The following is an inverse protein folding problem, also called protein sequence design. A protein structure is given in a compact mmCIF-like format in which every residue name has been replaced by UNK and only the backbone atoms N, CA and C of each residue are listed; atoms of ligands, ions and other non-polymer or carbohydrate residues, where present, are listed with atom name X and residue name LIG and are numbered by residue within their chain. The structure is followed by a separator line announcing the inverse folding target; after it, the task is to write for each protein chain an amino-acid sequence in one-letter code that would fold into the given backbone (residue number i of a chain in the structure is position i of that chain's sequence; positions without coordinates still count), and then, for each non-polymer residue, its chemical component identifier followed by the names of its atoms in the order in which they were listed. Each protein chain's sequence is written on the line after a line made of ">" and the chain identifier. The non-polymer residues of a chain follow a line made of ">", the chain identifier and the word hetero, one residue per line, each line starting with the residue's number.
data_IF_906436437494
#
_entry.id   IF_906436437494
#
_cell.length_a   1.000
_cell.length_b   1.000
_cell.length_c   1.000
_cell.angle_alpha   90.00
_cell.angle_beta   90.00
_cell.angle_gamma   90.00
#
_symmetry.space_group_name_H-M   'P 1'
#
loop_
_entity.id
_entity.type
_entity.pdbx_description
1 polymer ?
#
# COMPACT_ATOMS: atom_id res chain seq x y z
N UNK A 1 19.77 21.62 -21.50
CA UNK A 1 20.82 22.59 -21.36
C UNK A 1 19.22 24.13 -21.80
N UNK A 2 20.33 25.13 -20.54
CA UNK A 2 19.84 26.39 -20.39
C UNK A 2 20.36 27.35 -20.96
N UNK A 3 20.19 28.32 -21.61
CA UNK A 3 21.12 29.17 -22.71
C UNK A 3 22.35 28.26 -22.82
N UNK A 4 22.15 27.23 -23.68
CA UNK A 4 23.21 26.20 -24.32
C UNK A 4 24.02 25.71 -22.90
N UNK A 5 23.69 25.66 -21.92
CA UNK A 5 24.28 25.39 -20.81
C UNK A 5 23.84 24.03 -20.34
N UNK A 6 24.75 22.92 -19.49
CA UNK A 6 24.19 21.90 -19.36
C UNK A 6 23.47 22.12 -17.83
N UNK A 7 22.68 21.86 -17.44
CA UNK A 7 22.00 21.89 -15.77
C UNK A 7 22.69 20.79 -15.00
N UNK A 8 22.72 21.13 -13.65
CA UNK A 8 22.64 19.78 -12.73
C UNK A 8 21.40 19.00 -12.79
N UNK A 9 21.25 18.02 -12.87
CA UNK A 9 20.25 16.82 -12.94
C UNK A 9 19.45 16.84 -14.59
N UNK A 10 19.88 17.32 -15.51
CA UNK A 10 19.85 17.12 -16.63
C UNK A 10 20.64 17.07 -17.74
N UNK A 11 21.05 15.67 -17.55
CA UNK A 11 21.80 14.78 -18.00
C UNK A 11 21.63 13.55 -17.36
N UNK A 12 21.51 12.54 -18.38
CA UNK A 12 21.05 11.12 -18.25
C UNK A 12 21.62 10.35 -19.43
N UNK A 13 22.14 8.97 -18.84
CA UNK A 13 22.06 8.03 -20.22
C UNK A 13 21.34 6.23 -19.81
N UNK A 14 20.96 5.90 -20.59
CA UNK A 14 20.18 4.61 -20.70
C UNK A 14 18.98 4.68 -19.86
N UNK A 15 18.49 6.00 -19.92
CA UNK A 15 16.80 6.10 -18.74
C UNK A 15 15.93 5.36 -19.79
N UNK A 16 15.25 4.80 -18.95
CA UNK A 16 13.87 3.54 -19.36
C UNK A 16 12.76 4.83 -19.16
N UNK A 17 12.40 5.39 -20.70
CA UNK A 17 11.16 6.31 -20.76
C UNK A 17 9.84 5.52 -20.81
N UNK A 18 8.75 5.54 -20.07
CA UNK A 18 7.58 5.08 -20.51
C UNK A 18 6.35 6.13 -21.32
N UNK A 19 6.31 6.62 -22.80
CA UNK A 19 5.42 7.40 -23.31
C UNK A 19 3.87 7.25 -22.58
N UNK A 20 3.38 8.59 -22.24
CA UNK A 20 2.01 8.56 -21.66
C UNK A 20 2.32 8.31 -20.32
N UNK A 21 3.41 8.15 -20.02
CA UNK A 21 3.28 8.08 -18.05
C UNK A 21 3.07 9.31 -17.48
N UNK A 22 3.85 10.46 -18.22
CA UNK A 22 4.04 11.88 -17.19
C UNK A 22 4.81 12.12 -16.50
N UNK A 23 5.96 10.99 -16.64
CA UNK A 23 7.11 11.24 -15.74
C UNK A 23 7.93 12.55 -15.61
N UNK A 24 7.66 12.88 -17.01
CA UNK A 24 8.65 13.97 -17.20
C UNK A 24 7.66 15.76 -17.67
N UNK A 25 8.41 16.59 -17.76
CA UNK A 25 7.98 18.14 -17.83
C UNK A 25 6.77 17.79 -19.49
N UNK A 26 5.69 18.66 -19.15
CA UNK A 26 4.91 18.54 -20.41
C UNK A 26 6.15 18.68 -21.49
N UNK A 27 4.94 17.90 -22.95
CA UNK A 27 6.09 17.95 -23.84
C UNK A 27 7.00 17.47 -24.50
N UNK A 28 7.82 16.57 -23.23
CA UNK A 28 8.78 15.67 -23.39
C UNK A 28 8.51 14.50 -23.96
N UNK A 29 7.66 13.72 -23.37
CA UNK A 29 7.18 12.40 -23.99
C UNK A 29 6.42 12.67 -25.46
N UNK A 30 5.55 13.32 -25.41
CA UNK A 30 4.96 13.58 -26.55
C UNK A 30 5.69 14.14 -28.03
N UNK A 31 6.83 14.73 -27.65
CA UNK A 31 7.89 15.34 -28.21
C UNK A 31 8.82 14.13 -29.25
N UNK A 32 8.86 12.99 -28.47
CA UNK A 32 9.43 11.80 -28.81
C UNK A 32 8.61 10.90 -29.50
N UNK A 33 7.26 10.85 -29.96
CA UNK A 33 6.21 10.34 -30.53
C UNK A 33 6.75 10.25 -31.78
N UNK A 34 6.61 9.01 -32.66
CA UNK A 34 7.42 9.08 -33.60
C UNK A 34 9.12 8.78 -34.33
N UNK A 35 9.66 9.27 -33.07
CA UNK A 35 11.50 9.43 -33.03
C UNK A 35 11.89 7.97 -33.29
N UNK A 36 12.78 7.52 -34.23
CA UNK A 36 13.51 6.13 -34.66
C UNK A 36 14.95 5.81 -33.71
N UNK A 37 14.63 4.72 -33.55
CA UNK A 37 16.12 4.27 -32.96
C UNK A 37 17.39 4.89 -33.59
N UNK A 38 18.06 5.44 -32.82
CA UNK A 38 19.46 5.90 -33.61
C UNK A 38 19.37 7.57 -33.15
N UNK A 39 18.08 7.93 -34.03
CA UNK A 39 17.68 9.52 -33.93
C UNK A 39 17.93 10.23 -32.88
N UNK A 40 18.58 11.83 -32.71
CA UNK A 40 18.64 12.52 -31.78
C UNK A 40 17.67 13.73 -32.34
N UNK A 41 17.40 13.91 -31.37
CA UNK A 41 15.65 15.40 -31.48
C UNK A 41 16.26 15.51 -29.77
N UNK A 42 15.71 17.99 -30.68
CA UNK A 42 16.07 18.96 -29.84
C UNK A 42 14.28 18.83 -29.33
N UNK A 43 14.41 19.01 -27.77
CA UNK A 43 12.98 19.38 -27.29
C UNK A 43 13.08 20.35 -26.98
N UNK A 44 12.31 21.59 -27.20
CA UNK A 44 12.10 23.06 -26.70
C UNK A 44 11.30 22.63 -25.64
N UNK A 45 11.44 22.84 -24.45
CA UNK A 45 9.98 23.26 -23.88
C UNK A 45 10.56 23.58 -22.72
N UNK A 46 9.18 24.17 -21.58
CA UNK A 46 9.80 25.18 -20.61
C UNK A 46 9.28 24.19 -19.15
N UNK A 47 9.74 24.22 -18.14
CA UNK A 47 9.33 23.59 -17.21
C UNK A 47 8.27 24.35 -16.15
N UNK A 48 7.47 24.01 -15.61
CA UNK A 48 5.92 24.59 -15.03
C UNK A 48 6.30 25.34 -14.18
N UNK A 49 5.71 26.29 -14.15
CA UNK A 49 5.96 27.84 -13.19
C UNK A 49 5.83 27.02 -11.38
N UNK A 50 5.67 26.06 -11.09
CA UNK A 50 5.70 25.35 -9.81
C UNK A 50 6.20 24.26 -9.79
N UNK A 51 7.31 24.10 -10.65
CA UNK A 51 8.57 22.90 -10.17
C UNK A 51 9.21 23.46 -9.46
N UNK A 52 9.69 21.96 -8.55
CA UNK A 52 10.46 22.35 -7.20
C UNK A 52 11.49 23.13 -7.17
N UNK A 53 12.29 22.80 -8.42
CA UNK A 53 13.60 23.55 -8.49
C UNK A 53 13.39 25.20 -8.95
N UNK A 54 13.78 26.04 -8.01
CA UNK A 54 13.01 27.65 -8.45
C UNK A 54 13.85 28.20 -9.18
N UNK A 55 15.43 27.88 -9.64
CA UNK A 55 16.31 27.86 -10.55
C UNK A 55 15.52 27.44 -11.98
N UNK A 56 14.86 26.40 -11.98
CA UNK A 56 14.19 26.12 -13.43
C UNK A 56 12.68 26.62 -13.59
N UNK A 57 12.10 26.78 -12.85
CA UNK A 57 10.77 27.02 -12.39
C UNK A 57 10.55 28.29 -13.66
N UNK A 58 9.33 27.66 -14.38
CA UNK A 58 9.38 28.63 -15.67
C UNK A 58 10.81 29.04 -17.05
N UNK A 59 11.38 28.50 -16.66
CA UNK A 59 12.10 28.77 -17.80
C UNK A 59 12.26 27.53 -18.87
N UNK A 60 12.78 28.09 -20.10
CA UNK A 60 12.75 27.48 -21.46
C UNK A 60 14.11 26.53 -21.55
N UNK A 61 14.31 25.46 -21.66
CA UNK A 61 14.89 24.47 -21.34
C UNK A 61 14.94 24.22 -23.18
N UNK A 62 16.04 23.21 -23.63
CA UNK A 62 16.34 22.47 -25.04
C UNK A 62 17.02 20.90 -24.29
N UNK A 63 16.18 19.84 -24.27
CA UNK A 63 16.31 18.95 -24.03
C UNK A 63 16.95 18.13 -25.58
N UNK A 64 18.50 17.65 -25.53
CA UNK A 64 18.64 17.07 -26.82
C UNK A 64 18.84 15.16 -26.55
N UNK A 65 17.90 14.61 -26.75
CA UNK A 65 17.61 13.30 -26.24
C UNK A 65 17.65 12.39 -27.91
N UNK A 66 18.44 11.19 -27.83
CA UNK A 66 19.13 10.22 -28.46
C UNK A 66 18.36 9.25 -27.93
N UNK A 67 17.48 8.41 -28.39
CA UNK A 67 16.30 7.14 -28.66
C UNK A 67 17.63 5.86 -28.89
N UNK A 68 18.05 5.03 -27.93
CA UNK A 68 18.85 4.53 -28.60
C UNK A 68 18.42 3.04 -28.50
N UNK A 69 16.57 2.44 -27.79
CA UNK A 69 16.46 1.18 -28.43
C UNK A 69 14.68 1.83 -27.92
N UNK A 70 13.62 1.34 -28.58
CA UNK A 70 12.48 0.77 -28.71
C UNK A 70 11.77 -0.39 -28.03
N UNK A 71 11.69 -0.21 -26.97
CA UNK A 71 10.95 -2.09 -26.61
C UNK A 71 9.84 -2.30 -27.27
N UNK A 72 9.90 -3.39 -27.90
CA UNK A 72 8.47 -3.83 -29.11
C UNK A 72 7.26 -4.10 -28.26
N UNK A 73 6.51 -3.72 -28.86
CA UNK A 73 5.08 -4.14 -28.26
C UNK A 73 5.08 -5.60 -28.03
N UNK A 74 4.10 -5.86 -26.25
CA UNK A 74 4.36 -7.66 -26.13
C UNK A 74 3.20 -7.93 -27.25
N UNK A 75 3.54 -9.51 -27.49
CA UNK A 75 3.04 -10.12 -28.19
C UNK A 75 2.94 -11.59 -27.52
N UNK A 76 1.90 -12.43 -28.03
CA UNK A 76 1.35 -13.02 -26.98
C UNK A 76 2.57 -14.04 -27.17
N UNK A 77 3.17 -14.73 -27.98
CA UNK A 77 4.44 -15.41 -27.64
C UNK A 77 5.65 -15.30 -26.59
N UNK A 78 5.54 -13.78 -26.17
CA UNK A 78 5.89 -13.40 -25.50
C UNK A 78 5.61 -13.48 -23.84
N UNK A 79 4.78 -13.03 -23.84
CA UNK A 79 3.69 -13.08 -22.50
C UNK A 79 3.70 -14.36 -22.30
N UNK A 80 3.12 -15.56 -23.46
CA UNK A 80 3.00 -17.18 -23.29
C UNK A 80 4.97 -17.40 -22.43
N UNK A 81 5.52 -16.73 -22.73
CA UNK A 81 7.06 -16.84 -22.25
C UNK A 81 7.23 -16.87 -21.31
N UNK A 82 6.53 -16.13 -20.56
CA UNK A 82 6.47 -15.96 -18.76
C UNK A 82 6.09 -17.38 -18.05
N UNK A 83 5.57 -17.85 -18.35
CA UNK A 83 5.37 -19.32 -17.48
C UNK A 83 3.88 -19.14 -17.03
N UNK A 84 3.37 -17.92 -17.09
CA UNK A 84 2.12 -17.71 -16.20
C UNK A 84 1.12 -18.30 -16.28
N UNK A 85 0.17 -18.59 -15.64
CA UNK A 85 -0.85 -19.74 -15.87
C UNK A 85 -2.25 -19.15 -16.06
N UNK A 86 -2.02 -17.64 -15.15
CA UNK A 86 -3.64 -16.36 -15.16
C UNK A 86 -3.33 -15.91 -16.75
N UNK A 87 -2.14 -15.50 -17.35
CA UNK A 87 -2.61 -15.26 -18.77
C UNK A 87 -1.62 -15.90 -19.34
N UNK A 88 -1.83 -15.69 -21.09
CA UNK A 88 -0.91 -15.98 -22.20
C UNK A 88 -0.91 -15.55 -23.17
N UNK A 89 -1.75 -14.68 -23.44
CA UNK A 89 -1.53 -13.77 -24.11
C UNK A 89 -2.05 -11.86 -23.82
N UNK A 90 -1.47 -10.94 -24.76
CA UNK A 90 -1.87 -9.79 -24.44
C UNK A 90 -3.23 -9.32 -23.85
N UNK A 91 -4.09 -9.67 -24.54
CA UNK A 91 -5.32 -9.61 -23.92
C UNK A 91 -5.74 -9.82 -22.77
N UNK A 92 -5.50 -11.22 -22.53
CA UNK A 92 -5.22 -11.78 -21.33
C UNK A 92 -4.49 -11.25 -20.18
N UNK A 93 -3.31 -10.60 -20.44
CA UNK A 93 -2.40 -10.03 -19.53
C UNK A 93 -3.19 -8.81 -19.11
N UNK A 94 -3.78 -7.86 -20.22
CA UNK A 94 -4.26 -6.73 -19.78
C UNK A 94 -6.10 -7.08 -19.08
N UNK A 95 -6.22 -7.67 -19.18
CA UNK A 95 -7.69 -8.05 -18.76
C UNK A 95 -7.40 -8.52 -16.92
N UNK A 96 -6.13 -9.30 -16.82
CA UNK A 96 -5.29 -9.45 -15.41
C UNK A 96 -5.31 -8.44 -14.82
N UNK A 97 -4.41 -7.33 -15.59
CA UNK A 97 -3.70 -5.88 -14.70
C UNK A 97 -4.84 -5.66 -14.37
N UNK A 98 -6.19 -5.28 -15.33
CA UNK A 98 -7.34 -4.14 -14.67
C UNK A 98 -8.22 -4.97 -13.81
N UNK A 99 -8.08 -6.21 -13.70
CA UNK A 99 -9.24 -6.69 -12.59
C UNK A 99 -7.97 -6.83 -11.04
N UNK A 100 -6.75 -7.08 -11.65
CA UNK A 100 -6.11 -6.69 -10.10
C UNK A 100 -5.96 -4.89 -9.67
N UNK A 101 -6.09 -4.28 -10.64
CA UNK A 101 -5.65 -2.41 -10.43
C UNK A 101 -7.21 -2.34 -9.95
N UNK A 102 -8.33 -3.01 -10.18
CA UNK A 102 -9.88 -2.57 -9.90
C UNK A 102 -9.93 -3.46 -8.22
N UNK A 103 -9.65 -4.56 -8.04
CA UNK A 103 -9.53 -4.82 -7.04
C UNK A 103 -8.64 -4.38 -5.52
N UNK A 104 -7.19 -3.59 -6.01
CA UNK A 104 -6.35 -2.87 -4.74
C UNK A 104 -7.41 -1.86 -4.89
N UNK A 105 -8.00 -0.92 -5.96
CA UNK A 105 -8.58 0.05 -5.61
C UNK A 105 -9.93 0.10 -4.86
N UNK A 106 -10.58 -0.77 -4.66
CA UNK A 106 -11.46 -1.34 -4.10
C UNK A 106 -11.26 -1.38 -2.64
N UNK A 107 -10.31 -2.75 -2.25
CA UNK A 107 -10.03 -2.77 -0.92
C UNK A 107 -8.99 -1.29 -0.67
N UNK A 108 -8.22 -0.48 -0.83
CA UNK A 108 -7.94 0.43 -0.28
C UNK A 108 -8.98 1.94 -0.07
N UNK A 109 -10.45 1.49 -0.86
CA UNK A 109 -11.75 2.51 -0.92
C UNK A 109 -11.82 1.82 0.35
N UNK A 110 -12.29 0.42 0.58
CA UNK A 110 -12.71 -0.08 1.68
C UNK A 110 -12.07 0.02 3.30
N UNK A 111 -10.72 -0.34 2.94
CA UNK A 111 -10.17 0.30 4.04
C UNK A 111 -10.25 1.80 4.94
N UNK A 112 -9.79 2.91 3.96
CA UNK A 112 -10.39 4.26 3.91
C UNK A 112 -11.54 4.53 4.77
N UNK A 113 -12.87 3.85 3.69
CA UNK A 113 -14.23 3.89 4.45
C UNK A 113 -14.41 3.20 5.86
N UNK A 114 -13.91 2.36 6.13
CA UNK A 114 -13.51 1.38 7.51
C UNK A 114 -12.91 2.19 9.08
N UNK A 115 -11.71 2.45 8.17
CA UNK A 115 -10.61 3.49 9.47
C UNK A 115 -11.71 4.78 9.81
N UNK A 116 -12.12 5.49 8.70
CA UNK A 116 -13.14 6.80 8.99
C UNK A 116 -14.47 6.65 9.77
N UNK A 117 -15.08 5.29 9.21
CA UNK A 117 -16.38 5.07 10.31
C UNK A 117 -16.05 4.47 12.02
N UNK A 118 -15.06 3.87 12.24
CA UNK A 118 -14.41 3.53 13.38
C UNK A 118 -13.93 4.67 13.83
N UNK A 119 -13.02 5.74 13.58
CA UNK A 119 -12.68 6.97 13.80
C UNK A 119 -13.52 7.93 14.44
N UNK A 120 -14.64 7.52 13.50
CA UNK A 120 -15.91 8.66 14.03
C UNK A 120 -16.59 8.00 15.19
N UNK A 121 -16.65 6.84 15.48
CA UNK A 121 -17.57 6.04 16.42
C UNK A 121 -16.73 6.00 17.44
N UNK A 122 -15.27 6.15 17.46
CA UNK A 122 -14.26 6.02 18.81
C UNK A 122 -14.51 7.46 19.10
N UNK A 123 -14.69 8.72 18.90
CA UNK A 123 -14.33 10.08 18.26
C UNK A 123 -16.00 10.67 19.47
N UNK A 124 -17.01 9.38 19.77
CA UNK A 124 -17.94 9.57 20.25
C UNK A 124 -18.44 8.43 21.52
N UNK A 125 -17.12 7.74 21.50
CA UNK A 125 -17.01 7.06 22.84
C UNK A 125 -16.76 7.77 23.95
N UNK A 126 -17.13 7.69 25.44
CA UNK A 126 -16.52 7.44 26.29
C UNK A 126 -15.74 6.87 27.06
N UNK A 127 -14.65 6.74 27.43
CA UNK A 127 -13.75 6.06 27.78
C UNK A 127 -13.58 5.94 29.45
N UNK A 128 -13.26 5.01 30.50
CA UNK A 128 -12.62 5.11 31.95
C UNK A 128 -11.15 5.72 31.40
N UNK A 129 -10.93 6.61 32.56
CA UNK A 129 -10.21 7.19 32.82
C UNK A 129 -8.91 6.22 33.49
N UNK A 130 -8.71 4.82 33.72
CA UNK A 130 -7.41 3.34 33.40
C UNK A 130 -7.87 2.60 32.71
N UNK A 131 -7.68 2.60 31.38
CA UNK A 131 -7.55 0.88 30.61
C UNK A 131 -6.88 -0.19 31.07
N UNK A 132 -7.86 -1.04 31.15
CA UNK A 132 -7.21 -2.34 31.27
C UNK A 132 -6.17 -2.93 31.07
N UNK A 133 -4.51 -2.86 32.29
CA UNK A 133 -3.02 -2.83 31.97
C UNK A 133 -3.04 -3.68 30.91
N UNK A 134 -2.87 -5.61 31.78
CA UNK A 134 -3.13 -6.42 30.90
C UNK A 134 -3.17 -6.24 29.07
N UNK A 135 -4.67 -6.03 29.16
CA UNK A 135 -4.41 -5.52 27.25
C UNK A 135 -3.10 -4.67 26.90
N UNK A 136 -3.40 -3.46 27.51
CA UNK A 136 -2.06 -2.89 27.34
C UNK A 136 -0.48 -3.40 26.83
N UNK A 137 -0.33 -4.30 28.04
CA UNK A 137 0.95 -4.62 28.09
C UNK A 137 1.00 -5.86 27.04
N UNK A 138 -0.07 -6.72 26.24
CA UNK A 138 -0.47 -7.43 25.19
C UNK A 138 -0.54 -6.66 24.20
N UNK A 139 -0.82 -5.44 23.96
CA UNK A 139 -0.75 -4.37 22.48
C UNK A 139 0.64 -3.96 22.78
N UNK A 140 1.19 -3.71 23.66
CA UNK A 140 2.63 -2.75 23.38
C UNK A 140 3.70 -4.40 22.76
N UNK A 141 3.67 -5.58 23.12
CA UNK A 141 4.33 -7.11 22.84
C UNK A 141 3.71 -6.99 21.23
N UNK A 142 2.20 -6.94 20.70
CA UNK A 142 2.16 -7.23 19.48
C UNK A 142 2.69 -5.85 18.69
N UNK A 143 2.51 -4.94 19.22
CA UNK A 143 3.29 -4.00 18.44
C UNK A 143 5.00 -4.12 18.27
N UNK A 144 5.41 -4.14 19.07
CA UNK A 144 7.22 -4.39 19.07
C UNK A 144 6.94 -5.30 18.44
N UNK A 145 6.95 -6.96 18.46
CA UNK A 145 6.97 -7.61 17.37
C UNK A 145 6.62 -7.02 16.00
N UNK A 146 5.68 -6.69 15.29
CA UNK A 146 5.33 -5.61 14.03
C UNK A 146 6.61 -4.64 14.29
N UNK A 147 6.85 -3.65 14.70
CA UNK A 147 7.89 -2.89 14.54
C UNK A 147 9.17 -3.58 14.42
N UNK A 148 9.65 -4.43 15.27
CA UNK A 148 10.69 -5.35 14.64
C UNK A 148 10.40 -5.47 13.94
N UNK A 149 9.90 -6.83 12.53
CA UNK A 149 10.05 -7.13 11.96
C UNK A 149 9.45 -6.40 10.74
N UNK A 150 8.94 -4.70 11.03
CA UNK A 150 9.29 -3.89 10.10
C UNK A 150 10.71 -3.47 9.93
N UNK A 151 11.04 -3.23 11.10
CA UNK A 151 12.71 -2.57 11.55
C UNK A 151 13.45 -3.62 10.14
N UNK A 152 13.27 -4.60 10.23
CA UNK A 152 14.07 -5.65 9.75
C UNK A 152 14.32 -5.65 8.42
N UNK A 153 12.99 -5.19 7.52
CA UNK A 153 13.11 -4.89 6.03
C UNK A 153 13.91 -4.31 5.73
N UNK A 154 13.95 -3.00 6.56
CA UNK A 154 15.09 -1.48 6.47
C UNK A 154 16.29 -1.94 6.95
N UNK A 155 16.58 -2.83 7.26
CA UNK A 155 17.90 -3.19 8.03
C UNK A 155 18.26 -2.18 9.32
N UNK A 156 17.23 -1.47 10.23
CA UNK A 156 16.90 -1.05 10.66
C UNK A 156 17.07 -1.49 12.40
N UNK A 157 16.66 -1.07 13.07
CA UNK A 157 16.75 -1.38 14.94
C UNK A 157 15.41 -0.55 15.05
N UNK A 158 14.14 -1.14 15.73
CA UNK A 158 13.14 -0.85 16.07
C UNK A 158 13.19 1.04 16.90
N UNK A 159 13.68 0.93 17.35
CA UNK A 159 14.41 2.75 17.92
C UNK A 159 14.37 3.36 16.74
N UNK A 160 15.49 3.33 15.80
CA UNK A 160 15.97 3.76 14.66
C UNK A 160 14.60 4.09 13.58
N UNK A 161 13.50 3.06 13.50
CA UNK A 161 12.74 3.07 12.66
C UNK A 161 11.06 3.47 12.81
N UNK A 162 11.25 3.60 14.39
CA UNK A 162 10.12 4.30 14.86
C UNK A 162 10.78 5.70 14.38
N UNK A 163 11.25 6.30 15.05
CA UNK A 163 12.36 7.54 14.57
C UNK A 163 11.72 8.05 13.29
N UNK A 164 12.22 7.35 12.15
CA UNK A 164 12.31 7.52 10.78
C UNK A 164 10.98 7.70 10.32
N UNK A 165 9.68 6.46 10.98
CA UNK A 165 8.63 6.37 10.01
C UNK A 165 7.79 6.71 10.51
N UNK A 166 8.04 7.18 12.23
CA UNK A 166 6.85 7.73 12.76
C UNK A 166 7.07 9.00 13.31
N UNK A 167 8.73 9.56 13.32
CA UNK A 167 9.00 10.67 14.25
C UNK A 167 8.71 10.70 15.24
N UNK A 168 8.56 9.65 16.13
CA UNK A 168 8.36 8.79 17.61
C UNK A 168 9.54 8.64 18.16
N UNK A 169 9.83 8.53 19.54
CA UNK A 169 10.79 7.30 20.13
C UNK A 169 10.26 5.92 20.15
N UNK A 170 10.41 4.50 20.30
CA UNK A 170 9.36 3.44 20.74
C UNK A 170 8.94 3.27 21.46
N UNK A 171 9.29 4.14 22.97
CA UNK A 171 8.51 3.90 24.01
C UNK A 171 7.56 4.64 24.05
N UNK A 172 7.58 6.02 23.49
CA UNK A 172 5.81 6.91 23.51
C UNK A 172 5.51 6.00 22.32
N UNK A 173 5.77 5.67 21.17
CA UNK A 173 5.18 5.09 20.07
C UNK A 173 4.43 3.46 20.72
N UNK A 174 4.59 3.27 21.50
CA UNK A 174 3.94 1.68 22.01
C UNK A 174 3.44 2.13 23.02
N UNK A 175 3.38 3.11 23.90
CA UNK A 175 2.36 3.95 25.09
C UNK A 175 1.03 4.16 23.61
N UNK A 176 1.42 5.22 23.07
CA UNK A 176 0.29 5.55 22.71
C UNK A 176 -0.53 4.87 21.46
N UNK A 177 -0.17 3.84 20.73
CA UNK A 177 -0.53 3.09 19.92
C UNK A 177 -1.13 1.92 20.69
N UNK A 178 -0.69 1.40 21.61
CA UNK A 178 -1.10 0.04 22.49
C UNK A 178 -2.32 1.07 22.99
N UNK A 179 -2.61 2.25 24.24
CA UNK A 179 -3.93 2.80 24.64
C UNK A 179 -4.70 3.04 23.45
N UNK A 180 -4.64 3.52 21.66
CA UNK A 180 -5.54 3.61 20.80
C UNK A 180 -6.34 2.19 20.30
N UNK A 181 -5.37 1.47 20.32
CA UNK A 181 -6.11 -0.07 20.11
C UNK A 181 -6.82 -0.96 21.04
N UNK A 182 -6.35 -0.64 22.82
CA UNK A 182 -7.34 -0.93 23.59
C UNK A 182 -8.22 -0.30 24.15
N UNK A 183 -8.82 1.28 23.23
CA UNK A 183 -9.61 1.76 23.42
C UNK A 183 -10.41 1.52 21.70
N UNK A 184 -10.09 1.01 21.00
CA UNK A 184 -10.88 0.70 19.61
C UNK A 184 -11.35 -1.10 20.10
N UNK A 185 -10.71 -1.66 20.60
CA UNK A 185 -10.92 -3.10 21.34
C UNK A 185 -12.06 -3.03 21.92
N UNK A 186 -12.09 -2.37 22.84
CA UNK A 186 -12.91 -1.89 24.43
C UNK A 186 -14.43 -1.72 23.70
N UNK A 187 -14.17 -0.38 22.57
CA UNK A 187 -15.63 -0.23 22.49
C UNK A 187 -16.40 -0.82 21.07
N UNK A 188 -15.55 -1.40 20.54
CA UNK A 188 -16.27 -2.19 19.52
C UNK A 188 -16.73 -3.76 20.08
N UNK A 189 -16.11 -4.26 20.94
CA UNK A 189 -16.44 -5.25 21.87
C UNK A 189 -17.85 -4.92 22.53
N UNK A 190 -18.00 -4.01 22.89
CA UNK A 190 -18.75 -3.39 23.62
C UNK A 190 -20.13 -3.29 22.67
N UNK A 191 -19.85 -2.82 21.61
CA UNK A 191 -21.24 -2.54 20.63
C UNK A 191 -21.32 -3.76 19.87
N UNK A 192 -20.23 -5.05 19.88
CA UNK A 192 -20.66 -6.10 19.52
C UNK A 192 -22.03 -7.07 20.58
N UNK A 193 -21.35 -6.76 21.38
CA UNK A 193 -22.13 -7.38 22.80
C UNK A 193 -23.84 -6.87 22.98
N UNK A 194 -23.47 -5.83 22.95
CA UNK A 194 -25.14 -4.87 23.16
C UNK A 194 -26.21 -5.13 22.01
N UNK A 195 -25.60 -5.54 20.63
CA UNK A 195 -26.22 -5.78 19.73
C UNK A 195 -26.44 -6.90 18.88
N UNK A 196 -25.44 -7.98 19.59
CA UNK A 196 -25.71 -9.87 20.03
C UNK A 196 -25.01 -9.78 18.42
N UNK A 197 -23.90 -9.34 17.93
CA UNK A 197 -22.94 -9.44 16.66
C UNK A 197 -21.75 -10.61 17.17
N UNK A 198 -21.56 -11.03 18.27
CA UNK A 198 -20.90 -12.28 18.88
C UNK A 198 -21.21 -13.51 18.10
N UNK A 199 -20.25 -13.90 17.18
CA UNK A 199 -20.54 -15.42 17.25
C UNK A 199 -20.39 -16.57 18.28
N UNK A 200 -21.40 -17.14 18.18
CA UNK A 200 -21.24 -18.65 18.64
C UNK A 200 -19.84 -19.15 18.65
N UNK A 201 -19.83 -20.40 19.38
CA UNK A 201 -18.47 -21.02 19.20
C UNK A 201 -18.65 -22.04 17.46
N UNK A 202 -20.04 -22.17 17.31
CA UNK A 202 -20.42 -22.91 15.98
C UNK A 202 -20.72 -21.98 14.79
N UNK A 203 -20.94 -20.82 15.21
CA UNK A 203 -20.97 -19.76 14.12
C UNK A 203 -19.63 -19.99 13.95
N UNK A 204 -18.64 -19.46 14.58
CA UNK A 204 -16.96 -19.51 14.52
C UNK A 204 -16.07 -20.40 13.83
N UNK A 205 -16.50 -21.73 14.40
CA UNK A 205 -15.83 -23.18 13.78
C UNK A 205 -16.23 -23.08 12.24
N UNK A 206 -17.50 -22.81 12.02
CA UNK A 206 -17.68 -22.80 10.53
C UNK A 206 -17.34 -21.46 10.10
N UNK A 207 -17.17 -20.82 10.41
CA UNK A 207 -16.25 -19.39 9.62
C UNK A 207 -15.04 -19.78 9.69
N UNK A 208 -14.16 -20.59 10.61
CA UNK A 208 -12.75 -20.77 10.18
C UNK A 208 -12.87 -21.99 9.10
N UNK A 209 -13.62 -22.67 9.58
CA UNK A 209 -13.57 -23.91 8.13
C UNK A 209 -13.79 -23.47 6.77
N UNK A 210 -14.87 -22.69 6.74
CA UNK A 210 -15.26 -21.99 5.58
C UNK A 210 -13.90 -21.40 4.83
N UNK A 211 -13.45 -20.51 5.61
CA UNK A 211 -12.16 -19.56 5.09
C UNK A 211 -10.64 -20.53 4.98
N UNK A 212 -10.64 -21.65 5.69
CA UNK A 212 -9.13 -22.71 5.23
C UNK A 212 -9.84 -22.75 4.11
N UNK A 213 -11.60 -23.55 3.92
CA UNK A 213 -11.52 -24.57 2.26
C UNK A 213 -11.12 -23.01 1.32
N UNK A 214 -12.08 -21.84 1.50
CA UNK A 214 -11.59 -20.82 0.18
C UNK A 214 -10.14 -20.38 0.34
N UNK A 215 -9.69 -20.77 1.43
CA UNK A 215 -7.80 -20.61 1.03
C UNK A 215 -6.89 -21.08 0.45
N UNK A 216 -7.64 -22.96 0.18
CA UNK A 216 -7.40 -23.76 -0.27
C UNK A 216 -6.25 -24.80 0.71
N UNK A 217 -6.59 -24.38 1.85
CA UNK A 217 -6.21 -24.99 2.74
C UNK A 217 -6.45 -26.65 3.14
N UNK A 218 -5.35 -27.50 3.25
CA UNK A 218 -6.04 -28.82 3.66
C UNK A 218 -6.95 -29.36 4.85
N UNK A 219 -6.64 -28.68 5.60
CA UNK A 219 -7.12 -28.32 7.23
C UNK A 219 -7.51 -27.13 7.95
N UNK A 220 -8.15 -27.20 8.51
CA UNK A 220 -8.36 -26.01 9.58
C UNK A 220 -6.94 -25.75 10.56
N UNK A 221 -6.45 -26.48 10.83
CA UNK A 221 -5.05 -26.28 11.60
C UNK A 221 -4.26 -25.97 10.94
N UNK A 222 -3.91 -26.29 9.53
CA UNK A 222 -3.16 -25.79 9.00
C UNK A 222 -3.35 -24.24 7.99
N UNK A 223 -4.48 -23.88 8.34
CA UNK A 223 -4.59 -22.70 7.81
C UNK A 223 -5.00 -21.51 9.25
N UNK A 224 -5.02 -21.98 10.70
CA UNK A 224 -4.84 -21.60 11.80
C UNK A 224 -3.59 -20.94 12.29
N UNK A 225 -2.88 -22.05 11.69
CA UNK A 225 -0.83 -21.94 12.07
C UNK A 225 -0.66 -21.85 13.74
N UNK A 226 -0.17 -21.01 13.95
CA UNK A 226 0.19 -20.55 15.55
C UNK A 226 -1.12 -19.47 15.88
N UNK A 227 -2.21 -19.00 15.55
CA UNK A 227 -3.44 -18.37 15.93
C UNK A 227 -4.34 -19.53 16.54
N UNK A 228 -4.84 -19.20 17.60
CA UNK A 228 -5.91 -19.41 18.71
C UNK A 228 -7.36 -19.25 17.98
N UNK A 229 -8.32 -20.38 18.90
CA UNK A 229 -9.59 -20.13 18.24
C UNK A 229 -9.84 -18.58 18.75
N UNK A 230 -9.41 -18.18 19.70
CA UNK A 230 -9.59 -16.71 20.72
C UNK A 230 -9.48 -15.61 19.60
N UNK A 231 -8.61 -15.79 18.72
CA UNK A 231 -8.03 -14.30 18.23
C UNK A 231 -8.62 -14.72 17.01
N UNK A 232 -8.77 -14.97 16.45
CA UNK A 232 -10.03 -15.73 15.09
C UNK A 232 -11.74 -15.48 16.07
N UNK A 233 -11.68 -15.32 16.97
CA UNK A 233 -12.89 -14.52 17.78
C UNK A 233 -12.96 -12.68 17.75
N UNK A 234 -12.05 -12.37 18.09
CA UNK A 234 -11.13 -11.35 18.12
C UNK A 234 -11.39 -10.58 16.74
N UNK A 235 -10.87 -11.26 15.83
CA UNK A 235 -10.87 -11.07 14.23
C UNK A 235 -12.35 -10.55 13.95
N UNK A 236 -13.23 -11.37 13.87
CA UNK A 236 -14.62 -11.94 13.69
C UNK A 236 -15.69 -11.15 14.14
N UNK A 237 -14.93 -11.22 15.40
CA UNK A 237 -15.86 -9.48 16.35
C UNK A 237 -15.09 -8.35 15.75
N UNK A 238 -14.28 -7.73 15.28
CA UNK A 238 -14.03 -6.75 14.47
C UNK A 238 -14.78 -6.55 13.54
N UNK A 239 -14.68 -7.35 12.17
CA UNK A 239 -15.26 -7.54 11.08
C UNK A 239 -16.61 -7.53 11.08
N UNK A 240 -17.44 -8.04 11.86
CA UNK A 240 -19.07 -8.09 12.18
C UNK A 240 -19.56 -6.60 12.31
N UNK A 241 -18.79 -6.24 13.49
CA UNK A 241 -19.09 -4.80 14.18
C UNK A 241 -18.16 -3.58 13.54
N UNK A 242 -17.45 -3.60 12.62
CA UNK A 242 -17.33 -2.83 11.16
C UNK A 242 -18.42 -2.84 10.03
N UNK A 243 -18.75 -3.84 9.79
CA UNK A 243 -20.12 -4.19 9.23
C UNK A 243 -21.20 -3.75 9.42
N UNK A 244 -21.55 -3.43 10.78
CA UNK A 244 -22.65 -3.12 11.30
C UNK A 244 -22.52 -1.97 11.47
N UNK A 245 -21.35 -1.00 11.61
CA UNK A 245 -21.04 0.30 11.81
C UNK A 245 -21.41 1.15 10.42
#
# INVERSE_FOLDING_TARGET
>A
KKDGVAFEGGTSTGYQLGIGTNAFIPGFESGLVGVKVGETVDLNLTFPKQYHSAELAGQEVVFTVTVNFIYPEYQDEIVASWGEEAYKTVDELDAYVDNYLMLMSQNNYDYVVENAVVGQFLKNCVFEEKLPQDMLDDYRVRLMESIESEAAMYGLDAESYCQYANGMNLTDFLDTYAAESVKQVLALQTLANKEGLMRTDEELDKAISEAATAGGYATVEEFMGENTKEDYREYYMFEDTIAFL
#
